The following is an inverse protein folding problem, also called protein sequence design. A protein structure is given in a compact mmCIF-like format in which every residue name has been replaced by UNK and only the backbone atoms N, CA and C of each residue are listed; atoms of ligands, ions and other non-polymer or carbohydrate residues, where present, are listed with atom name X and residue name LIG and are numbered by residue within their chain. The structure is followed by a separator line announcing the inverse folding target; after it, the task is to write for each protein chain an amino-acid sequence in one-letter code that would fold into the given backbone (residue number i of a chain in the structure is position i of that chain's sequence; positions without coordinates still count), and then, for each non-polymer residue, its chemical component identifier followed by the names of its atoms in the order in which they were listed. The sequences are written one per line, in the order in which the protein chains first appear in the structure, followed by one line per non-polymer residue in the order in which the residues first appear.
data_IF_923163150802
#
_entry.id   IF_923163150802
#
_cell.length_a   1.000
_cell.length_b   1.000
_cell.length_c   1.000
_cell.angle_alpha   90.00
_cell.angle_beta   90.00
_cell.angle_gamma   90.00
#
_symmetry.space_group_name_H-M   'P 1'
#
loop_
_entity.id
_entity.type
_entity.pdbx_description
1 polymer ?
#
# COMPACT_ATOMS: atom_id res chain seq x y z
N UNK A 1 -16.65 -16.96 -10.95
CA UNK A 1 -15.57 -16.37 -10.37
C UNK A 1 -14.45 -16.97 -10.64
N UNK A 2 -14.16 -18.72 -10.82
CA UNK A 2 -12.90 -19.33 -11.07
C UNK A 2 -12.83 -19.25 -12.98
N UNK A 3 -13.81 -19.49 -13.67
CA UNK A 3 -13.80 -19.12 -15.10
C UNK A 3 -13.46 -17.97 -15.81
N UNK A 4 -14.20 -16.85 -15.36
CA UNK A 4 -13.86 -15.42 -15.25
C UNK A 4 -12.51 -15.02 -15.29
N UNK A 5 -11.62 -15.49 -14.30
CA UNK A 5 -10.43 -15.43 -14.02
C UNK A 5 -9.60 -15.84 -15.14
N UNK A 6 -9.75 -17.51 -15.09
CA UNK A 6 -9.11 -18.34 -16.36
C UNK A 6 -9.22 -17.70 -17.89
N UNK A 7 -10.81 -17.00 -18.52
CA UNK A 7 -10.85 -17.06 -19.61
C UNK A 7 -10.09 -15.22 -19.86
N UNK A 8 -9.93 -14.34 -18.76
CA UNK A 8 -8.82 -13.44 -18.53
C UNK A 8 -7.42 -13.64 -18.96
N UNK A 9 -6.86 -14.68 -17.95
CA UNK A 9 -5.61 -14.64 -17.97
C UNK A 9 -5.87 -15.88 -19.48
N UNK A 10 -6.10 -16.42 -19.98
CA UNK A 10 -5.96 -17.08 -21.86
C UNK A 10 -6.03 -15.98 -22.23
N UNK A 11 -6.89 -14.79 -22.36
CA UNK A 11 -7.14 -13.47 -23.33
C UNK A 11 -5.89 -13.14 -23.24
N UNK A 12 -5.78 -12.69 -22.15
CA UNK A 12 -4.10 -11.66 -21.69
C UNK A 12 -3.73 -12.09 -21.14
N UNK A 13 -2.44 -12.81 -20.86
CA UNK A 13 -1.69 -13.49 -19.70
C UNK A 13 -0.85 -13.24 -19.22
N UNK A 14 -0.65 -11.13 -19.85
CA UNK A 14 0.46 -10.17 -19.00
C UNK A 14 -0.65 -9.47 -18.18
N UNK A 15 -1.92 -9.38 -18.16
CA UNK A 15 -2.79 -9.10 -17.08
C UNK A 15 -3.44 -9.18 -16.13
N UNK A 16 -2.69 -8.38 -14.96
CA UNK A 16 -2.77 -8.36 -13.89
C UNK A 16 -4.19 -8.41 -12.72
N UNK A 17 -4.67 -9.87 -13.20
CA UNK A 17 -6.07 -10.33 -13.11
C UNK A 17 -6.03 -10.91 -11.42
N UNK A 18 -7.21 -9.97 -10.76
CA UNK A 18 -7.90 -10.41 -9.46
C UNK A 18 -9.15 -9.74 -9.15
N UNK A 19 -9.45 -9.83 -8.27
CA UNK A 19 -11.12 -8.92 -7.97
C UNK A 19 -10.86 -8.42 -6.74
N UNK A 20 -11.33 -6.91 -7.43
CA UNK A 20 -11.56 -5.65 -6.38
C UNK A 20 -12.16 -6.56 -4.65
N UNK A 21 -11.72 -5.80 -3.87
CA UNK A 21 -12.39 -6.46 -2.47
C UNK A 21 -11.64 -7.54 -1.95
N UNK A 22 -11.07 -8.40 -2.75
CA UNK A 22 -10.19 -9.50 -2.40
C UNK A 22 -8.98 -9.45 -1.61
N UNK A 23 -8.40 -10.36 -0.60
CA UNK A 23 -9.57 -11.02 0.51
C UNK A 23 -10.08 -9.46 1.72
N UNK A 24 -10.92 -10.03 1.99
CA UNK A 24 -11.55 -8.68 3.27
C UNK A 24 -10.85 -9.34 4.45
N UNK A 25 -10.76 -8.63 5.40
CA UNK A 25 -10.88 -8.90 6.79
C UNK A 25 -11.31 -8.90 7.70
N UNK A 26 -12.88 -8.30 7.45
CA UNK A 26 -13.84 -7.74 7.91
C UNK A 26 -13.88 -7.39 9.28
N UNK A 27 -12.69 -6.81 9.65
CA UNK A 27 -12.34 -5.95 10.89
C UNK A 27 -12.98 -4.41 11.14
N UNK A 28 -14.39 -4.69 10.80
CA UNK A 28 -14.91 -3.54 11.02
C UNK A 28 -15.96 -3.35 12.42
N UNK A 29 -15.20 -4.00 13.42
CA UNK A 29 -16.09 -4.25 14.40
C UNK A 29 -15.17 -3.01 15.93
N UNK A 30 -15.18 -1.81 15.31
CA UNK A 30 -14.47 -0.60 15.97
C UNK A 30 -15.19 -0.56 17.27
N UNK A 31 -16.23 -0.79 17.59
CA UNK A 31 -16.90 -0.47 19.05
C UNK A 31 -16.06 -2.08 19.94
N UNK A 32 -15.45 -2.16 19.63
CA UNK A 32 -14.71 -3.36 20.52
C UNK A 32 -14.09 -2.90 21.43
N UNK A 33 -13.72 -2.82 22.78
CA UNK A 33 -12.86 -2.43 23.94
C UNK A 33 -11.62 -2.54 23.36
N UNK A 34 -11.25 -3.65 23.06
CA UNK A 34 -9.63 -4.51 22.77
C UNK A 34 -9.78 -4.51 21.45
N UNK A 35 -10.09 -3.80 20.78
CA UNK A 35 -9.68 -3.18 19.01
C UNK A 35 -8.50 -3.52 18.60
N UNK A 36 -8.04 -4.80 17.77
CA UNK A 36 -6.15 -4.79 17.59
C UNK A 36 -6.40 -4.96 16.09
N UNK A 37 -7.61 -4.38 15.25
CA UNK A 37 -8.01 -4.16 13.97
C UNK A 37 -7.36 -5.85 12.97
N UNK A 38 -7.10 -6.81 13.81
CA UNK A 38 -6.78 -7.83 13.10
C UNK A 38 -8.35 -9.15 12.41
N UNK A 39 -7.63 -9.68 11.49
CA UNK A 39 -9.33 -10.54 10.90
C UNK A 39 -9.26 -11.97 12.22
N UNK A 40 -10.88 -11.84 12.48
CA UNK A 40 -10.94 -13.18 13.47
C UNK A 40 -10.70 -14.54 12.53
N UNK A 41 -10.19 -15.35 13.50
CA UNK A 41 -9.88 -16.79 13.35
C UNK A 41 -10.95 -17.10 12.02
N UNK A 42 -12.31 -17.28 12.08
CA UNK A 42 -13.15 -17.59 11.50
C UNK A 42 -12.70 -17.27 10.47
N UNK A 43 -12.37 -16.06 9.85
CA UNK A 43 -12.54 -14.72 8.33
C UNK A 43 -11.09 -15.74 8.04
N UNK A 44 -9.93 -15.97 8.30
CA UNK A 44 -8.73 -16.29 8.24
C UNK A 44 -9.11 -17.79 7.70
N UNK A 45 -10.14 -18.71 8.48
CA UNK A 45 -10.84 -19.78 7.66
C UNK A 45 -11.27 -19.64 6.71
N UNK A 46 -12.37 -18.96 6.16
CA UNK A 46 -12.96 -18.92 5.55
C UNK A 46 -11.70 -18.33 4.17
N UNK A 47 -11.07 -17.20 4.50
CA UNK A 47 -10.27 -17.35 3.44
C UNK A 47 -9.51 -18.11 2.89
N UNK A 48 -9.31 -19.14 3.82
CA UNK A 48 -8.55 -20.18 3.41
C UNK A 48 -9.00 -21.35 2.55
N UNK A 49 -10.33 -21.65 2.66
CA UNK A 49 -11.35 -22.35 1.81
C UNK A 49 -10.77 -21.26 0.57
N UNK A 50 -10.45 -20.07 0.48
CA UNK A 50 -10.33 -19.30 -1.08
C UNK A 50 -8.92 -19.69 -2.04
N UNK A 51 -8.46 -20.55 -1.27
CA UNK A 51 -7.14 -21.09 -2.04
C UNK A 51 -7.29 -20.72 -3.50
N UNK A 52 -7.99 -21.41 -3.95
CA UNK A 52 -8.19 -21.55 -5.51
C UNK A 52 -8.14 -20.08 -6.37
N UNK A 53 -9.15 -19.30 -5.35
CA UNK A 53 -8.59 -17.65 -5.76
C UNK A 53 -7.37 -17.19 -5.94
N UNK A 54 -6.71 -17.56 -5.06
CA UNK A 54 -4.94 -16.91 -4.71
C UNK A 54 -4.44 -17.41 -5.49
N UNK A 55 -4.60 -18.72 -5.83
CA UNK A 55 -3.73 -19.14 -6.89
C UNK A 55 -4.34 -19.40 -8.23
N UNK A 56 -5.14 -18.69 -8.89
CA UNK A 56 -5.83 -18.21 -10.03
C UNK A 56 -5.63 -17.06 -10.29
N UNK A 57 -5.87 -16.02 -9.26
CA UNK A 57 -5.01 -14.80 -9.03
C UNK A 57 -4.01 -14.32 -9.79
N UNK A 58 -3.32 -12.99 -10.44
CA UNK A 58 -2.14 -12.66 -10.83
C UNK A 58 -2.12 -11.63 -10.55
N UNK A 59 -2.67 -10.64 -9.44
CA UNK A 59 -2.61 -9.47 -8.62
C UNK A 59 -3.70 -9.90 -7.32
N UNK A 60 -3.54 -9.17 -6.37
CA UNK A 60 -4.39 -9.26 -5.33
C UNK A 60 -4.97 -7.60 -4.88
N UNK A 61 -6.19 -7.30 -4.51
CA UNK A 61 -7.27 -6.01 -4.61
C UNK A 61 -7.44 -5.49 -3.29
N UNK A 62 -7.07 -5.69 -2.27
CA UNK A 62 -8.21 -5.50 -0.76
C UNK A 62 -8.24 -4.36 -0.79
N UNK A 63 -9.75 -3.78 -0.64
CA UNK A 63 -9.92 -2.41 -0.15
C UNK A 63 -9.67 -2.55 0.92
N UNK A 64 -8.89 -0.95 1.08
CA UNK A 64 -8.29 -0.43 2.89
C UNK A 64 -9.04 0.89 2.71
N UNK A 65 -10.33 1.10 2.10
CA UNK A 65 -11.38 2.48 2.51
C UNK A 65 -11.74 2.42 3.96
N UNK A 66 -11.13 3.40 4.75
CA UNK A 66 -11.79 4.12 6.37
C UNK A 66 -13.03 4.28 6.30
N UNK A 67 -14.07 3.73 7.07
CA UNK A 67 -15.16 3.95 7.42
C UNK A 67 -15.27 5.48 7.80
N UNK A 68 -16.29 6.30 8.15
CA UNK A 68 -15.99 7.33 8.93
C UNK A 68 -16.12 7.70 10.41
N UNK A 69 -16.61 6.36 11.00
CA UNK A 69 -16.65 5.74 12.23
C UNK A 69 -14.94 5.73 12.71
N UNK A 70 -13.71 5.23 11.66
CA UNK A 70 -12.71 5.70 12.12
C UNK A 70 -12.27 7.28 11.65
N UNK A 71 -13.05 7.75 11.72
CA UNK A 71 -12.36 9.47 12.05
C UNK A 71 -12.08 10.09 13.50
N UNK A 72 -11.32 10.25 13.97
CA UNK A 72 -10.70 10.70 14.90
C UNK A 72 -10.80 9.87 15.93
N UNK A 73 -10.50 8.51 15.54
CA UNK A 73 -10.81 7.23 16.49
C UNK A 73 -9.44 6.42 17.04
N UNK A 74 -8.14 6.87 16.49
CA UNK A 74 -7.03 6.28 16.66
C UNK A 74 -6.76 5.03 16.15
N UNK A 75 -7.89 4.73 15.22
CA UNK A 75 -8.34 2.51 15.08
C UNK A 75 -7.49 2.67 13.31
N UNK A 76 -7.96 3.49 12.90
CA UNK A 76 -7.56 3.10 11.59
C UNK A 76 -6.07 2.70 10.56
N UNK A 77 -4.94 3.22 11.70
CA UNK A 77 -3.45 1.82 11.16
C UNK A 77 -4.20 0.53 11.67
N UNK A 78 -4.57 0.62 12.69
CA UNK A 78 -5.10 -0.97 13.17
C UNK A 78 -5.96 -2.07 12.24
N UNK A 79 -6.84 -1.36 12.03
CA UNK A 79 -8.26 -1.77 10.79
C UNK A 79 -7.02 -1.80 9.25
N UNK A 80 -6.60 -0.62 9.04
CA UNK A 80 -5.55 -0.73 7.21
C UNK A 80 -4.58 -2.14 7.83
N UNK A 81 -3.79 -2.22 8.69
CA UNK A 81 -2.39 -3.26 8.97
C UNK A 81 -2.92 -4.47 9.31
N UNK A 82 -4.02 -4.79 10.08
CA UNK A 82 -4.97 -5.67 9.89
C UNK A 82 -5.26 -6.53 8.54
N UNK A 83 -5.55 -5.56 7.43
CA UNK A 83 -6.56 -5.99 5.83
C UNK A 83 -4.93 -6.42 4.92
N UNK A 84 -4.03 -5.74 5.16
CA UNK A 84 -2.70 -5.83 4.58
C UNK A 84 -1.98 -6.88 5.20
N UNK A 85 -2.25 -7.35 6.61
CA UNK A 85 -1.46 -8.54 6.83
C UNK A 85 -1.89 -9.66 6.26
N UNK A 86 -3.40 -9.35 6.16
CA UNK A 86 -4.37 -10.76 6.02
C UNK A 86 -4.30 -11.01 4.16
N UNK A 87 -3.75 -9.87 3.05
CA UNK A 87 -3.34 -10.61 1.83
C UNK A 87 -2.62 -10.68 1.64
N UNK A 88 -1.27 -10.08 2.34
CA UNK A 88 0.18 -11.37 2.46
C UNK A 88 0.02 -12.62 3.19
N UNK A 89 -0.65 -12.63 4.40
CA UNK A 89 -0.84 -13.92 4.72
C UNK A 89 -1.72 -14.93 3.63
N UNK A 90 -2.62 -14.61 2.61
CA UNK A 90 -2.87 -15.69 2.03
C UNK A 90 -2.49 -15.97 0.63
N UNK A 91 -1.77 -14.25 0.29
CA UNK A 91 -0.70 -14.81 -0.81
C UNK A 91 0.40 -15.68 -0.30
N UNK A 92 1.01 -15.92 0.05
CA UNK A 92 2.16 -16.19 0.77
C UNK A 92 1.91 -17.92 1.54
N UNK A 93 0.26 -18.40 0.80
CA UNK A 93 -0.05 -19.82 1.24
C UNK A 93 -0.03 -20.21 -0.14
N UNK A 94 -0.20 -19.43 -1.13
CA UNK A 94 -0.03 -19.71 -2.88
C UNK A 94 1.74 -20.67 -3.04
N UNK A 95 1.36 -21.38 -4.17
CA UNK A 95 2.58 -22.63 -4.84
C UNK A 95 3.65 -21.41 -5.45
N UNK A 96 2.96 -20.65 -5.29
CA UNK A 96 4.32 -19.66 -6.01
C UNK A 96 4.25 -18.04 -5.86
N UNK A 97 4.31 -17.81 -4.75
CA UNK A 97 4.21 -16.33 -3.80
C UNK A 97 5.41 -15.62 -4.39
N UNK A 98 4.81 -14.34 -4.52
CA UNK A 98 4.98 -13.26 -4.93
C UNK A 98 4.73 -12.62 -6.50
N UNK A 99 2.75 -12.69 -5.58
CA UNK A 99 2.27 -11.97 -6.62
C UNK A 99 1.90 -10.19 -6.08
N UNK A 100 1.70 -9.16 -7.11
CA UNK A 100 1.44 -8.03 -7.17
C UNK A 100 0.24 -7.79 -6.05
N UNK A 101 0.33 -6.89 -4.97
CA UNK A 101 -0.88 -6.49 -3.71
C UNK A 101 -0.60 -4.99 -4.30
N UNK A 102 -2.12 -4.67 -4.39
CA UNK A 102 -1.98 -3.21 -4.90
C UNK A 102 -3.73 -3.18 -4.22
N UNK A 103 -3.61 -2.29 -2.83
CA UNK A 103 -4.60 -2.20 -1.97
C UNK A 103 -5.32 -0.83 -2.36
N UNK A 104 -6.88 -0.87 -2.74
CA UNK A 104 -7.35 0.08 -3.04
C UNK A 104 -7.92 0.95 -1.59
N UNK A 105 -7.28 2.29 -2.32
CA UNK A 105 -7.59 3.37 -1.40
C UNK A 105 -8.98 4.78 -1.83
N UNK A 106 -8.65 5.48 -1.07
CA UNK A 106 -9.91 7.16 -0.77
C UNK A 106 -8.97 7.87 -0.58
N UNK A 107 -9.36 8.98 -1.01
CA UNK A 107 -8.77 10.30 -0.52
C UNK A 107 -9.97 10.86 0.39
N UNK A 108 -10.85 10.08 0.70
CA UNK A 108 -12.37 10.49 1.81
C UNK A 108 -12.84 9.20 2.69
N UNK A 109 -13.17 9.75 3.74
CA UNK A 109 -13.95 8.71 4.41
C UNK A 109 -14.90 7.72 3.27
N UNK A 110 -15.30 6.72 3.34
CA UNK A 110 -15.91 5.67 2.38
C UNK A 110 -17.22 6.23 2.58
N UNK A 111 -17.70 6.72 1.51
CA UNK A 111 -19.34 7.69 1.33
C UNK A 111 -19.58 8.47 1.82
N UNK A 112 -18.67 9.17 1.75
CA UNK A 112 -18.60 11.02 2.28
C UNK A 112 -17.81 12.15 1.64
N UNK A 113 -17.96 13.06 1.49
CA UNK A 113 -16.73 14.12 0.95
C UNK A 113 -16.18 14.60 2.15
N UNK A 114 -15.58 14.22 2.86
CA UNK A 114 -14.65 14.43 4.06
C UNK A 114 -13.42 14.28 3.73
N UNK A 115 -12.35 15.01 3.16
CA UNK A 115 -11.03 14.04 2.92
C UNK A 115 -10.49 14.18 3.80
N UNK A 116 -9.65 12.62 3.87
CA UNK A 116 -8.96 12.17 4.59
C UNK A 116 -6.90 13.02 5.05
N UNK A 117 -7.15 13.43 6.21
CA UNK A 117 -6.13 14.34 6.47
C UNK A 117 -4.91 13.67 5.98
N UNK A 118 -3.65 14.14 6.25
CA UNK A 118 -2.16 13.37 6.58
C UNK A 118 -2.44 12.72 7.21
N UNK A 119 -2.32 12.41 8.56
CA UNK A 119 -2.40 11.36 9.40
C UNK A 119 -3.10 10.26 8.45
N UNK A 120 -4.10 10.14 8.24
CA UNK A 120 -4.78 9.09 7.34
C UNK A 120 -3.72 8.45 6.15
N UNK A 121 -3.34 9.55 5.31
CA UNK A 121 -3.10 9.01 4.22
C UNK A 121 -1.59 8.18 4.77
N UNK A 122 -0.85 8.61 5.79
CA UNK A 122 0.07 7.74 6.52
C UNK A 122 -0.01 6.39 6.92
N UNK A 123 -1.52 6.62 7.82
CA UNK A 123 -2.18 5.27 7.65
C UNK A 123 -2.98 4.49 6.68
N UNK A 124 -2.51 4.71 5.22
CA UNK A 124 -3.56 3.80 4.42
C UNK A 124 -2.42 3.54 3.73
N UNK A 125 -1.87 4.77 2.69
CA UNK A 125 -0.72 4.37 2.10
C UNK A 125 0.44 4.62 2.66
N UNK A 126 1.17 5.17 3.48
CA UNK A 126 2.17 4.99 3.97
C UNK A 126 2.36 3.79 5.04
N UNK A 127 0.99 3.15 5.36
CA UNK A 127 1.26 1.53 5.63
C UNK A 127 1.39 0.67 4.94
N UNK A 128 0.80 0.89 3.50
CA UNK A 128 0.52 0.11 2.59
C UNK A 128 2.36 -0.13 1.86
N UNK A 129 2.56 1.22 1.99
CA UNK A 129 4.31 0.86 1.82
C UNK A 129 4.99 0.21 2.49
N UNK A 130 4.58 0.75 3.78
CA UNK A 130 5.70 0.10 5.50
C UNK A 130 5.76 -1.72 5.22
N UNK A 131 4.55 -1.67 4.55
CA UNK A 131 4.54 -3.27 4.63
C UNK A 131 4.75 -3.80 3.63
N UNK A 132 5.39 -3.57 2.23
CA UNK A 132 5.85 -3.69 1.16
C UNK A 132 4.66 -3.91 -0.13
N UNK A 133 3.59 -3.41 -0.32
CA UNK A 133 2.96 -3.90 -1.07
C UNK A 133 3.69 -3.25 -2.91
N UNK A 134 3.21 -3.57 -3.67
CA UNK A 134 3.79 -3.25 -4.59
C UNK A 134 3.33 -1.60 -5.41
N UNK A 135 2.43 -1.01 -5.02
CA UNK A 135 1.55 -0.04 -5.04
C UNK A 135 0.43 -0.11 -4.32
N UNK A 136 -0.61 1.12 -5.14
CA UNK A 136 -1.98 1.41 -4.42
C UNK A 136 -2.76 1.33 -5.94
N UNK A 137 -3.75 1.52 -5.68
CA UNK A 137 -5.51 1.83 -6.36
C UNK A 137 -5.93 3.34 -6.11
N UNK A 138 -5.15 4.65 -5.85
CA UNK A 138 -6.51 5.28 -5.43
C UNK A 138 -7.49 5.79 -6.43
N UNK A 139 -8.99 5.41 -5.99
CA UNK A 139 -10.38 5.10 -6.75
C UNK A 139 -11.13 6.43 -5.93
N UNK A 140 -11.75 6.91 -6.28
CA UNK A 140 -12.53 8.14 -6.29
C UNK A 140 -14.07 7.65 -6.73
N UNK A 141 -15.17 7.51 -6.09
CA UNK A 141 -16.36 7.47 -6.58
C UNK A 141 -17.14 8.43 -7.60
N UNK A 142 -18.05 8.44 -8.41
CA UNK A 142 -18.29 9.09 -9.52
C UNK A 142 -18.94 10.27 -8.76
N UNK A 143 -19.52 10.54 -7.89
CA UNK A 143 -20.72 11.39 -6.57
C UNK A 143 -19.80 12.35 -6.66
N UNK A 144 -18.13 12.29 -6.09
CA UNK A 144 -17.51 13.16 -5.91
C UNK A 144 -16.89 14.44 -6.72
N UNK A 145 -16.89 13.85 -8.20
CA UNK A 145 -16.89 14.80 -9.28
C UNK A 145 -17.89 15.69 -10.17
N UNK A 146 -18.87 15.72 -9.52
CA UNK A 146 -20.34 16.34 -10.25
C UNK A 146 -20.07 17.74 -10.30
N UNK A 147 -19.54 18.44 -9.08
CA UNK A 147 -19.50 19.99 -9.36
C UNK A 147 -18.45 20.75 -9.79
N UNK A 148 -18.47 21.86 -9.92
CA UNK A 148 -17.42 22.54 -10.13
C UNK A 148 -16.51 22.55 -8.60
N UNK A 149 -17.11 22.75 -7.79
CA UNK A 149 -16.77 23.09 -6.31
C UNK A 149 -15.92 21.89 -5.97
N UNK A 150 -16.84 20.44 -6.09
CA UNK A 150 -16.03 19.18 -5.59
C UNK A 150 -14.85 19.10 -6.48
N UNK A 151 -15.00 19.83 -7.70
CA UNK A 151 -13.43 19.60 -8.61
C UNK A 151 -12.11 20.46 -7.90
N UNK A 152 -12.92 21.77 -7.95
CA UNK A 152 -12.31 22.35 -6.83
C UNK A 152 -11.52 22.05 -5.85
N UNK A 153 -12.51 21.65 -5.24
CA UNK A 153 -11.64 20.74 -3.63
C UNK A 153 -10.32 19.74 -4.10
N UNK A 154 -11.35 18.96 -4.81
CA UNK A 154 -10.23 17.57 -5.00
C UNK A 154 -8.82 18.30 -5.53
N UNK A 155 -8.89 19.84 -6.66
CA UNK A 155 -7.80 19.98 -7.14
C UNK A 155 -6.65 20.67 -5.94
N UNK A 156 -7.53 21.59 -5.14
CA UNK A 156 -6.92 22.34 -3.85
C UNK A 156 -6.38 20.86 -2.69
N UNK A 157 -7.32 20.24 -2.73
CA UNK A 157 -6.33 18.58 -1.92
C UNK A 157 -5.36 17.98 -2.35
N UNK A 158 -5.14 18.17 -3.91
CA UNK A 158 -4.22 17.17 -4.83
C UNK A 158 -3.25 18.14 -4.37
N UNK A 159 -3.08 19.45 -4.51
CA UNK A 159 -1.22 21.01 -4.78
C UNK A 159 -1.13 20.66 -3.31
N UNK A 160 -2.26 20.70 -2.42
CA UNK A 160 -1.66 20.73 -1.13
C UNK A 160 -1.31 19.67 -0.09
N UNK A 161 -1.89 18.79 -0.22
CA UNK A 161 -1.88 17.55 1.06
C UNK A 161 -1.33 16.32 -0.06
N UNK A 162 -2.38 15.75 -1.11
CA UNK A 162 -1.73 14.40 -1.93
C UNK A 162 -0.95 14.22 -2.61
N UNK A 163 -0.76 15.29 -3.43
CA UNK A 163 0.60 15.12 -4.14
C UNK A 163 1.47 14.76 -4.00
N UNK A 164 2.16 16.43 -2.85
CA UNK A 164 3.35 15.95 -1.93
C UNK A 164 3.68 14.84 -1.07
N UNK A 165 2.33 14.26 -0.82
CA UNK A 165 2.97 13.18 -0.06
C UNK A 165 2.98 11.50 -1.09
N UNK A 166 2.25 11.72 -2.19
CA UNK A 166 2.87 11.24 -3.19
C UNK A 166 3.72 10.97 -3.21
N UNK A 167 4.90 12.20 -3.40
CA UNK A 167 6.17 11.68 -4.29
C UNK A 167 7.06 11.97 -2.71
N UNK A 168 6.43 11.84 -1.57
CA UNK A 168 7.30 11.69 -0.77
C UNK A 168 7.29 10.50 -0.69
N UNK A 169 6.11 9.79 -0.59
CA UNK A 169 6.48 7.96 -0.34
C UNK A 169 6.74 7.50 -1.34
N UNK A 170 6.71 7.71 -2.84
CA UNK A 170 7.17 7.32 -3.99
C UNK A 170 8.75 7.37 -4.08
N UNK A 171 9.55 8.11 -3.45
CA UNK A 171 10.61 8.63 -3.43
C UNK A 171 11.30 8.15 -2.45
N UNK A 172 10.59 8.02 -1.61
CA UNK A 172 11.31 7.37 -0.50
C UNK A 172 11.63 5.35 -0.79
N UNK A 173 10.67 5.12 -0.93
CA UNK A 173 10.16 3.95 -1.69
C UNK A 173 11.19 3.08 -2.91
N UNK A 174 11.76 4.14 -4.05
CA UNK A 174 12.68 4.36 -5.00
C UNK A 174 14.20 4.30 -4.29
N UNK A 175 14.11 5.28 -3.54
CA UNK A 175 15.44 5.03 -2.31
C UNK A 175 15.78 4.42 -1.57
N UNK A 176 15.29 3.48 -0.86
CA UNK A 176 15.47 2.41 -0.05
C UNK A 176 15.15 1.22 -1.29
N UNK A 177 14.70 1.22 -2.09
CA UNK A 177 15.10 -0.16 -2.97
C UNK A 177 16.65 0.05 -3.59
N UNK A 178 16.87 0.75 -3.77
CA UNK A 178 18.06 1.39 -4.19
C UNK A 178 19.22 1.09 -3.59
N UNK A 179 18.87 1.51 -2.02
CA UNK A 179 19.84 1.76 -1.09
C UNK A 179 19.87 0.37 -0.57
N UNK A 180 19.22 0.17 -0.24
CA UNK A 180 18.85 -1.75 1.00
C UNK A 180 18.79 -2.88 0.17
N UNK A 181 17.92 -2.76 -1.29
CA UNK A 181 17.81 -4.14 -1.93
C UNK A 181 18.30 -3.91 -3.19
N UNK A 182 19.28 -3.07 -3.75
CA UNK A 182 20.57 -3.14 -5.15
C UNK A 182 19.29 -3.04 -6.55
N UNK A 183 18.03 -2.28 -5.88
CA UNK A 183 17.58 -1.45 -7.08
C UNK A 183 16.70 -2.67 -7.50
N UNK A 184 16.86 -4.08 -6.79
CA UNK A 184 16.08 -5.25 -7.35
C UNK A 184 14.76 -5.75 -5.95
N UNK A 185 14.60 -5.13 -5.47
CA UNK A 185 13.60 -5.28 -4.11
C UNK A 185 12.99 -4.08 -4.15
N UNK A 186 11.73 -4.15 -2.92
CA UNK A 186 11.08 -3.31 -1.92
C UNK A 186 11.15 -3.41 -0.42
N UNK A 187 11.57 -2.25 -0.28
CA UNK A 187 11.25 -2.48 1.31
C UNK A 187 10.08 -3.04 2.12
N UNK A 188 10.74 -3.83 2.93
CA UNK A 188 9.32 -3.82 3.71
C UNK A 188 9.66 -4.07 5.41
N UNK A 189 8.98 -3.30 5.89
CA UNK A 189 8.97 -3.54 7.70
C UNK A 189 8.89 -4.72 8.37
N UNK A 190 10.31 -4.92 9.26
CA UNK A 190 10.55 -6.30 10.12
C UNK A 190 9.77 -5.81 11.12
N UNK A 191 9.22 -7.11 11.41
CA UNK A 191 8.10 -7.41 12.40
C UNK A 191 8.62 -6.71 14.06
N UNK A 192 9.55 -6.49 14.35
CA UNK A 192 10.13 -6.29 15.18
C UNK A 192 10.44 -4.41 15.40
N UNK A 193 10.04 -4.10 14.37
CA UNK A 193 10.06 -2.30 14.21
C UNK A 193 8.58 -2.25 14.18
N UNK A 194 7.53 -2.56 14.26
CA UNK A 194 5.93 -1.87 14.07
C UNK A 194 5.53 -1.36 13.62
N UNK A 195 6.11 -0.05 14.57
CA UNK A 195 5.95 1.57 13.93
C UNK A 195 6.64 2.53 13.50
N UNK A 196 6.85 1.40 12.55
CA UNK A 196 7.86 1.98 11.40
C UNK A 196 7.46 2.44 10.20
N UNK A 197 7.59 3.75 9.38
CA UNK A 197 7.16 3.79 8.28
C UNK A 197 8.24 4.52 7.84
N UNK A 198 8.29 4.43 6.76
CA UNK A 198 9.68 5.15 5.35
C UNK A 198 8.57 6.45 4.99
N UNK A 199 9.19 7.71 5.15
CA UNK A 199 8.91 8.89 4.77
C UNK A 199 10.42 9.69 4.55
N UNK A 200 10.71 10.70 3.37
CA UNK A 200 11.52 11.37 3.22
C UNK A 200 11.53 12.23 4.29
N UNK A 201 12.91 12.43 5.24
CA UNK A 201 12.90 13.42 6.32
C UNK A 201 13.12 14.76 5.86
N UNK A 202 12.12 15.61 6.30
CA UNK A 202 12.08 17.18 6.32
C UNK A 202 13.76 17.73 6.55
N UNK A 203 13.92 17.33 6.95
CA UNK A 203 15.58 17.79 7.88
C UNK A 203 16.77 17.46 6.51
N UNK A 204 16.48 16.26 5.27
CA UNK A 204 16.64 16.69 4.64
C UNK A 204 16.48 16.17 2.99
N UNK A 205 15.23 16.41 2.80
CA UNK A 205 14.68 16.61 1.42
C UNK A 205 13.70 17.67 1.88
N UNK A 206 13.74 18.50 0.59
CA UNK A 206 12.68 19.61 0.40
C UNK A 206 11.59 19.27 -0.66
N UNK A 207 10.44 19.29 -0.97
CA UNK A 207 9.89 19.51 -2.04
C UNK A 207 8.93 20.80 -2.08
N UNK A 208 9.14 21.16 -2.92
CA UNK A 208 8.93 22.49 -4.12
C UNK A 208 7.86 22.48 -4.91
N UNK A 209 6.87 22.82 -5.23
CA UNK A 209 6.04 23.65 -6.61
C UNK A 209 6.65 24.09 -7.35
N UNK A 210 6.75 23.91 -8.61
CA UNK A 210 7.34 24.96 -9.57
C UNK A 210 5.95 26.46 -9.65
N UNK A 211 6.59 27.25 -9.77
CA UNK A 211 5.23 28.34 -9.61
C UNK A 211 4.37 28.60 -11.31
N UNK A 212 5.47 27.90 -12.34
CA UNK A 212 5.19 28.17 -13.29
C UNK A 212 4.61 27.00 -14.15
N UNK A 213 4.46 26.29 -13.50
CA UNK A 213 3.82 24.43 -14.36
C UNK A 213 2.79 23.48 -13.16
N UNK A 214 3.10 23.89 -11.70
CA UNK A 214 2.44 23.08 -10.64
C UNK A 214 3.11 21.82 -10.62
N UNK A 215 4.29 21.40 -11.14
CA UNK A 215 4.92 20.41 -10.90
C UNK A 215 5.61 20.46 -9.76
N UNK A 216 5.38 19.17 -8.69
CA UNK A 216 6.21 19.19 -7.79
C UNK A 216 7.61 18.76 -7.97
N UNK A 217 9.20 19.14 -7.23
CA UNK A 217 9.73 18.58 -7.47
C UNK A 217 10.66 18.61 -6.24
N UNK A 218 11.47 17.66 -5.68
CA UNK A 218 12.72 17.19 -4.86
C UNK A 218 14.06 17.41 -4.71
N UNK A 219 14.11 18.32 -3.98
CA UNK A 219 15.71 18.65 -3.77
C UNK A 219 16.38 17.71 -1.92
N UNK A 220 17.21 17.42 -2.19
CA UNK A 220 18.08 16.59 -1.14
C UNK A 220 18.62 15.55 -1.66
N UNK A 221 19.08 14.82 -0.40
CA UNK A 221 19.95 13.40 -0.41
C UNK A 221 19.62 12.87 0.77
N UNK A 222 19.94 11.52 0.53
CA UNK A 222 19.24 10.38 1.44
C UNK A 222 20.81 10.39 2.69
N UNK A 223 20.12 11.51 3.68
CA UNK A 223 21.28 11.30 4.68
C UNK A 223 22.01 9.92 5.85
N UNK A 224 22.85 9.67 6.11
CA UNK A 224 23.48 8.33 6.56
C UNK A 224 22.28 7.52 7.66
N UNK A 225 22.16 8.67 8.42
CA UNK A 225 21.20 8.23 9.62
C UNK A 225 19.89 7.70 9.12
N UNK A 226 19.85 8.14 8.22
CA UNK A 226 18.15 7.56 7.61
C UNK A 226 18.08 6.46 6.58
N UNK A 227 19.57 6.51 6.49
CA UNK A 227 20.39 5.34 6.09
C UNK A 227 19.88 3.82 6.75
N UNK A 228 20.77 4.52 8.17
CA UNK A 228 21.04 3.52 9.36
C UNK A 228 19.60 3.33 9.50
N UNK A 229 18.88 4.05 9.95
CA UNK A 229 17.52 3.60 10.03
C UNK A 229 16.30 2.69 9.16
N UNK A 230 16.70 2.92 7.55
CA UNK A 230 16.03 2.01 6.96
C UNK A 230 17.08 0.92 7.14
N UNK A 231 18.29 0.18 7.56
CA UNK A 231 18.64 -0.82 7.55
C UNK A 231 18.50 -2.02 8.35
N UNK A 232 18.03 -0.98 10.26
CA UNK A 232 17.65 -1.47 11.04
C UNK A 232 16.32 -1.98 10.71
N UNK A 233 15.20 -1.04 9.99
CA UNK A 233 14.09 -1.43 10.12
C UNK A 233 13.66 -2.32 9.15
N UNK A 234 13.78 -2.34 8.09
CA UNK A 234 13.32 -2.46 6.80
C UNK A 234 14.33 -4.01 6.40
N UNK A 235 13.85 -4.93 5.54
CA UNK A 235 14.09 -5.80 4.99
C UNK A 235 13.83 -6.05 3.49
N UNK A 236 14.69 -6.39 2.88
CA UNK A 236 14.25 -6.85 1.87
C UNK A 236 12.94 -7.64 0.89
N UNK A 237 12.00 -7.35 -0.21
CA UNK A 237 11.08 -8.33 -1.24
C UNK A 237 11.77 -8.42 -2.55
N UNK A 238 12.55 -9.10 -2.76
CA UNK A 238 12.95 -9.21 -4.04
C UNK A 238 11.94 -9.33 -4.89
N UNK A 239 12.38 -8.55 -6.33
CA UNK A 239 11.18 -8.77 -7.34
C UNK A 239 11.55 -10.04 -8.42
N UNK A 240 10.81 -10.40 -9.33
CA UNK A 240 10.34 -11.95 -9.99
C UNK A 240 12.11 -11.88 -10.33
N UNK A 241 12.78 -13.11 -10.50
CA UNK A 241 13.85 -13.18 -10.58
C UNK A 241 15.02 -12.82 -9.77
N UNK A 242 15.03 -12.38 -8.60
CA UNK A 242 16.15 -11.98 -7.80
C UNK A 242 15.80 -12.73 -6.67
N UNK A 243 16.63 -12.56 -5.55
CA UNK A 243 17.07 -13.22 -4.74
C UNK A 243 18.32 -13.09 -3.29
N UNK A 244 18.59 -13.12 -2.26
CA UNK A 244 19.37 -12.50 -1.46
C UNK A 244 18.73 -12.13 -0.65
N UNK A 245 19.57 -11.09 0.54
CA UNK A 245 19.67 -10.20 2.07
C UNK A 245 18.61 -9.53 1.19
N UNK A 246 19.62 -8.33 0.13
CA UNK A 246 19.51 -7.08 -0.11
C UNK A 246 19.11 -7.54 -2.32
N UNK A 247 18.42 -8.53 -2.32
CA UNK A 247 18.33 -8.35 -3.75
C UNK A 247 19.39 -8.64 -5.11
N UNK A 248 21.02 -9.19 -4.07
CA UNK A 248 21.40 -8.56 -5.03
C UNK A 248 22.17 -10.25 -5.87
N UNK A 249 21.51 -10.80 -5.90
CA UNK A 249 21.83 -12.27 -6.98
C UNK A 249 20.56 -12.50 -7.76
N UNK A 250 20.62 -13.09 -8.90
CA UNK A 250 19.62 -13.02 -10.32
C UNK A 250 19.90 -14.51 -9.68
N UNK A 251 17.88 -14.91 -10.21
CA UNK A 251 17.63 -16.44 -9.83
C UNK A 251 18.16 -17.19 -10.66
N UNK A 252 18.97 -18.38 -10.89
CA UNK A 252 19.25 -19.15 -12.34
C UNK A 252 21.27 -18.67 -12.48
N UNK A 253 21.77 -18.13 -12.14
CA UNK A 253 23.16 -17.40 -12.18
C UNK A 253 23.85 -18.33 -11.50
N UNK A 254 23.81 -19.54 -11.88
CA UNK A 254 25.61 -20.24 -11.21
C UNK A 254 26.71 -20.08 -12.91
#
# INVERSE_FOLDING_TARGET
MVGTLQLGKFLRPRGLWGYYGFPDCYNYNFQKPNYTGECCQEVQELNNQLLWMWELSRALYPSIYLPLELADSGKSLMFVRGRLREVFRVEGRTRDPGRPILPYVQIFYERTDRFLPLEELENTIGESLAQGTDGIVIWMGGDHEHTQESCQAIKDYVDTTLGPFILNVTSIAYLCSEALCSGHGRCARRQHHPQAFLFLSPASFSIHQQPDSGHLSLQGFLADESLAKMKTEYRCRCYTGWTGGHCEQERGSY
#
